data_IF_080482647387
#
_entry.id   IF_080482647387
#
_cell.length_a   1.000
_cell.length_b   1.000
_cell.length_c   1.000
_cell.angle_alpha   90.00
_cell.angle_beta   90.00
_cell.angle_gamma   90.00
#
_symmetry.space_group_name_H-M   'P 1'
#
loop_
_entity.id
_entity.type
_entity.pdbx_description
1 polymer ?
#
# COMPACT_ATOMS: atom_id res chain seq x y z
N UNK A 1 2.32 11.66 32.06
CA UNK A 1 1.34 11.04 31.04
C UNK A 1 1.92 11.75 30.12
N UNK A 2 1.93 12.79 30.39
CA UNK A 2 2.56 13.95 28.70
C UNK A 2 3.71 13.75 28.23
N UNK A 3 4.81 13.35 29.29
CA UNK A 3 6.79 12.94 28.87
C UNK A 3 6.26 11.46 28.27
N UNK A 4 5.34 10.73 29.36
CA UNK A 4 5.32 8.98 28.84
C UNK A 4 5.05 8.98 27.43
N UNK A 5 3.87 9.74 26.94
CA UNK A 5 3.33 9.73 25.76
C UNK A 5 4.66 10.04 24.40
N UNK A 6 5.30 11.53 25.11
CA UNK A 6 5.76 11.99 24.22
C UNK A 6 7.14 11.18 23.73
N UNK A 7 7.59 10.14 24.74
CA UNK A 7 8.72 9.43 24.77
C UNK A 7 8.27 8.36 24.49
N UNK A 8 6.77 7.44 24.23
CA UNK A 8 6.59 6.62 23.11
C UNK A 8 6.49 6.99 21.97
N UNK A 9 6.13 8.28 21.38
CA UNK A 9 6.17 8.89 20.17
C UNK A 9 7.81 8.71 19.58
N UNK A 10 8.52 8.94 20.27
CA UNK A 10 9.73 9.39 19.54
C UNK A 10 10.24 7.91 19.54
N UNK A 11 10.64 7.20 20.59
CA UNK A 11 10.53 5.71 20.42
C UNK A 11 9.71 4.91 19.38
N UNK A 12 8.90 4.88 19.09
CA UNK A 12 8.39 4.85 17.53
C UNK A 12 9.12 5.42 16.33
N UNK A 13 9.24 6.29 16.63
CA UNK A 13 9.72 7.16 15.65
C UNK A 13 11.45 6.23 14.98
N UNK A 14 12.27 6.42 16.23
CA UNK A 14 13.58 5.43 16.41
C UNK A 14 13.31 4.54 15.54
N UNK A 15 12.34 3.51 16.07
CA UNK A 15 12.08 1.88 15.56
C UNK A 15 11.75 1.89 14.21
N UNK A 16 11.14 3.08 13.84
CA UNK A 16 10.66 2.83 12.14
C UNK A 16 11.81 3.13 11.36
N UNK A 17 12.53 3.98 11.77
CA UNK A 17 13.68 4.75 11.36
C UNK A 17 15.06 3.75 11.01
N UNK A 18 15.02 2.92 12.12
CA UNK A 18 15.94 1.57 12.12
C UNK A 18 15.67 0.52 11.48
N UNK A 19 14.42 0.16 11.46
CA UNK A 19 13.95 -0.93 10.83
C UNK A 19 13.86 -0.48 9.20
N UNK A 20 13.64 0.34 8.62
CA UNK A 20 13.74 0.80 7.31
C UNK A 20 15.01 0.99 6.86
N UNK A 21 16.26 1.29 7.43
CA UNK A 21 17.39 1.39 7.22
C UNK A 21 17.64 -0.17 7.04
N UNK A 22 16.93 -0.84 6.95
CA UNK A 22 17.14 -2.68 7.00
C UNK A 22 16.78 -2.64 4.87
N UNK A 23 15.68 -1.90 4.56
CA UNK A 23 15.35 -1.99 3.39
C UNK A 23 15.77 -0.93 2.27
N UNK A 24 17.01 -0.72 1.63
CA UNK A 24 17.58 0.54 1.41
C UNK A 24 16.56 0.11 -0.16
N UNK A 25 16.22 -0.56 -0.54
CA UNK A 25 16.01 -0.95 -1.88
C UNK A 25 14.05 -0.50 -2.00
N UNK A 26 13.58 -0.27 -0.52
CA UNK A 26 12.23 -0.05 -0.80
C UNK A 26 12.39 1.99 -0.74
N UNK A 27 13.56 2.66 -0.72
CA UNK A 27 13.49 3.82 -0.59
C UNK A 27 13.05 4.58 -1.84
N UNK A 28 12.02 5.88 -1.80
CA UNK A 28 11.57 6.28 -2.72
C UNK A 28 10.70 5.28 -3.67
N UNK A 29 10.51 4.23 -3.77
CA UNK A 29 9.30 3.38 -4.61
C UNK A 29 7.89 4.27 -4.46
N UNK A 30 7.35 3.90 -5.24
CA UNK A 30 6.01 4.12 -5.63
C UNK A 30 4.59 3.28 -5.29
N UNK A 31 4.13 3.30 -4.30
CA UNK A 31 3.53 2.48 -3.37
C UNK A 31 2.05 2.65 -3.67
N UNK A 32 0.75 2.04 -4.17
CA UNK A 32 -0.36 2.22 -4.08
C UNK A 32 -1.38 1.42 -2.98
N UNK A 33 -1.95 1.65 -2.12
CA UNK A 33 -2.80 0.48 -1.71
C UNK A 33 -4.20 0.45 -1.97
N UNK A 34 -4.32 -0.34 -2.45
CA UNK A 34 -5.81 -0.46 -3.06
C UNK A 34 -6.94 -2.06 -2.50
N UNK A 35 -7.96 -1.14 -2.77
CA UNK A 35 -9.22 -2.47 -2.83
C UNK A 35 -9.18 -2.80 -4.46
N UNK A 36 -9.11 -4.15 -4.87
CA UNK A 36 -9.32 -4.42 -5.38
C UNK A 36 -10.08 -5.93 -5.70
N UNK A 37 -11.45 -5.95 -5.61
CA UNK A 37 -12.16 -7.02 -5.67
C UNK A 37 -12.26 -8.38 -6.46
N UNK A 38 -11.24 -9.13 -6.72
CA UNK A 38 -10.56 -10.10 -7.60
C UNK A 38 -12.00 -11.00 -8.55
N UNK A 39 -13.37 -10.78 -7.81
CA UNK A 39 -14.49 -11.76 -8.35
C UNK A 39 -15.13 -10.48 -9.09
N UNK A 40 -15.15 -9.28 -9.08
CA UNK A 40 -15.33 -7.75 -9.66
C UNK A 40 -14.17 -7.15 -10.05
N UNK A 41 -14.04 -7.36 -10.90
CA UNK A 41 -12.98 -6.19 -11.66
C UNK A 41 -13.17 -4.65 -12.35
N UNK A 42 -14.59 -4.39 -12.13
CA UNK A 42 -15.08 -3.62 -13.19
C UNK A 42 -14.59 -2.20 -12.63
N UNK A 43 -14.20 -1.93 -10.97
CA UNK A 43 -13.48 -1.12 -10.92
C UNK A 43 -12.93 -0.92 -9.54
N UNK A 44 -11.71 0.09 -8.97
CA UNK A 44 -10.83 -0.38 -8.14
C UNK A 44 -10.94 0.97 -7.12
N UNK A 45 -10.88 0.64 -5.91
CA UNK A 45 -10.20 2.27 -5.26
C UNK A 45 -8.80 2.38 -4.86
N UNK A 46 -8.62 2.92 -4.79
CA UNK A 46 -6.69 3.51 -4.19
C UNK A 46 -7.44 4.44 -3.03
N UNK A 47 -6.50 3.84 -1.86
CA UNK A 47 -6.91 4.84 -0.55
C UNK A 47 -5.66 5.99 -0.51
N UNK A 48 -5.83 7.34 -0.15
CA UNK A 48 -5.09 8.11 -0.41
C UNK A 48 -3.96 8.72 0.89
N UNK A 49 -3.42 9.57 0.83
CA UNK A 49 -2.99 10.16 2.47
C UNK A 49 -3.59 10.58 3.11
N UNK A 50 -4.93 11.32 2.94
CA UNK A 50 -6.40 11.49 3.87
C UNK A 50 -6.32 9.89 4.72
N UNK A 51 -6.11 8.79 3.89
CA UNK A 51 -6.19 7.78 4.85
C UNK A 51 -5.57 7.42 5.87
N UNK A 52 -5.78 7.03 6.39
CA UNK A 52 -4.46 6.12 7.58
C UNK A 52 -3.56 5.09 6.69
N UNK A 53 -3.96 4.66 5.82
CA UNK A 53 -3.16 3.51 5.22
C UNK A 53 -1.86 4.00 4.17
N UNK A 54 -3.24 5.06 3.30
CA UNK A 54 -2.07 6.08 2.36
C UNK A 54 -1.26 6.83 3.02
N UNK A 55 -1.27 6.99 4.29
CA UNK A 55 -0.39 7.88 5.03
C UNK A 55 0.75 7.51 5.63
N UNK A 56 0.19 6.23 6.42
CA UNK A 56 1.43 4.90 6.87
C UNK A 56 2.05 5.25 5.83
N UNK A 57 2.02 4.58 4.54
CA UNK A 57 2.49 4.08 3.40
C UNK A 57 3.66 5.22 3.00
N UNK A 58 3.44 6.52 3.20
CA UNK A 58 3.75 7.82 3.24
C UNK A 58 4.68 8.02 3.98
N UNK A 59 4.55 8.00 5.54
CA UNK A 59 5.23 7.72 6.76
C UNK A 59 6.62 7.12 6.46
N UNK A 60 6.16 6.14 5.86
CA UNK A 60 7.80 4.69 6.01
C UNK A 60 8.59 5.26 4.52
N UNK A 61 8.45 6.47 3.66
CA UNK A 61 9.55 6.92 3.26
C UNK A 61 8.75 6.67 1.84
N UNK A 62 7.65 6.09 1.50
CA UNK A 62 7.16 5.40 0.04
C UNK A 62 6.58 6.87 -0.85
N UNK A 63 6.42 6.63 -2.22
CA UNK A 63 5.88 7.69 -2.54
C UNK A 63 4.07 7.52 -3.05
N UNK A 64 3.66 8.28 -2.89
CA UNK A 64 2.25 8.40 -3.49
C UNK A 64 2.08 8.21 -5.02
N UNK A 65 1.57 7.66 -5.65
CA UNK A 65 1.26 7.81 -7.06
C UNK A 65 0.89 9.06 -7.88
N UNK A 66 1.71 9.90 -8.16
CA UNK A 66 0.99 11.39 -8.76
C UNK A 66 -0.28 11.05 -9.57
N UNK A 67 -0.46 10.21 -10.74
CA UNK A 67 -1.69 9.75 -11.73
C UNK A 67 -3.01 9.61 -11.07
N UNK A 68 -2.87 8.83 -9.83
CA UNK A 68 -3.88 8.43 -8.50
C UNK A 68 -4.26 9.91 -8.09
N UNK A 69 -3.22 10.91 -7.41
CA UNK A 69 -3.62 12.21 -7.03
C UNK A 69 -4.29 13.42 -8.15
N UNK A 70 -4.03 12.94 -9.11
CA UNK A 70 -4.65 14.24 -10.10
C UNK A 70 -6.02 13.34 -10.74
N UNK A 71 -6.35 12.52 -10.47
CA UNK A 71 -8.02 12.05 -10.37
C UNK A 71 -8.91 12.61 -9.38
N UNK A 72 -8.27 12.76 -8.21
CA UNK A 72 -8.73 13.28 -7.20
C UNK A 72 -9.98 14.15 -6.73
N UNK A 73 -11.39 14.53 -7.49
CA UNK A 73 -12.17 15.78 -7.56
C UNK A 73 -12.01 16.18 -5.92
N UNK A 74 -12.12 15.32 -4.65
CA UNK A 74 -12.37 16.44 -3.55
C UNK A 74 -10.65 15.85 -3.04
N UNK A 75 -10.04 16.86 -2.08
CA UNK A 75 -8.53 16.63 -1.48
C UNK A 75 -8.63 16.09 -0.61
N UNK A 76 -9.66 16.27 0.17
CA UNK A 76 -9.99 15.41 1.15
C UNK A 76 -10.84 13.71 1.66
N UNK A 77 -10.93 13.31 0.27
CA UNK A 77 -11.21 12.32 0.36
C UNK A 77 -10.87 10.82 0.91
N UNK A 78 -10.84 10.33 1.18
CA UNK A 78 -10.51 8.71 1.68
C UNK A 78 -9.38 8.27 0.69
N UNK A 79 -10.23 8.02 -0.45
CA UNK A 79 -10.02 7.27 -1.55
C UNK A 79 -10.46 7.78 -2.68
N UNK A 80 -9.97 7.41 -4.14
CA UNK A 80 -9.92 7.78 -5.19
C UNK A 80 -10.79 6.01 -5.84
N UNK A 81 -12.34 6.24 -6.50
CA UNK A 81 -12.34 4.84 -7.09
C UNK A 81 -12.31 5.13 -8.74
N UNK A 82 -11.81 4.29 -9.14
CA UNK A 82 -11.57 4.44 -10.54
C UNK A 82 -11.87 3.03 -11.41
N UNK A 83 -12.61 3.10 -12.59
CA UNK A 83 -12.72 2.57 -13.39
C UNK A 83 -11.74 1.32 -13.72
N UNK A 84 -11.65 0.09 -14.21
CA UNK A 84 -10.70 -0.66 -14.31
C UNK A 84 -10.56 -0.33 -15.98
N UNK A 85 -11.03 0.43 -16.86
CA UNK A 85 -10.51 0.91 -18.12
C UNK A 85 -9.34 2.21 -18.43
N UNK A 86 -9.09 2.75 -17.09
CA UNK A 86 -8.25 3.60 -16.42
C UNK A 86 -6.98 3.24 -15.70
N UNK A 87 -7.60 1.62 -15.20
CA UNK A 87 -6.48 1.02 -14.35
C UNK A 87 -4.42 1.18 -15.04
N UNK A 88 -4.23 0.73 -16.51
CA UNK A 88 -3.33 0.91 -17.04
C UNK A 88 -2.62 2.04 -16.84
N UNK A 89 -3.71 3.58 -17.21
CA UNK A 89 -3.52 4.90 -16.75
C UNK A 89 -2.80 5.19 -15.69
N UNK A 90 -3.58 4.54 -14.58
CA UNK A 90 -4.01 5.69 -13.56
C UNK A 90 -2.76 4.85 -12.62
N UNK A 91 -2.35 3.66 -12.92
CA UNK A 91 -1.31 3.23 -12.03
C UNK A 91 -0.14 2.90 -12.90
N UNK A 92 0.63 3.47 -13.98
CA UNK A 92 1.27 2.94 -14.35
C UNK A 92 2.68 3.89 -14.02
N UNK A 93 2.70 5.30 -13.47
CA UNK A 93 3.80 5.58 -12.53
C UNK A 93 3.92 4.68 -10.97
N UNK A 94 3.35 3.49 -10.48
CA UNK A 94 3.11 2.70 -9.50
C UNK A 94 3.70 1.76 -9.61
N UNK A 95 5.33 1.58 -8.56
CA UNK A 95 6.03 0.61 -8.19
C UNK A 95 5.43 -1.04 -7.65
N UNK A 96 4.63 -0.55 -6.79
CA UNK A 96 3.83 -1.45 -6.11
C UNK A 96 2.77 -1.46 -6.12
N UNK A 97 1.99 -2.38 -5.71
CA UNK A 97 0.67 -2.50 -5.51
C UNK A 97 0.08 -3.11 -4.53
N UNK A 98 -0.36 -2.33 -3.25
CA UNK A 98 -0.69 -3.60 -2.17
C UNK A 98 -2.42 -3.70 -2.14
N UNK A 99 -3.18 -4.95 -1.87
CA UNK A 99 -4.35 -5.28 -1.89
C UNK A 99 -4.71 -5.95 -0.78
N UNK A 100 -6.12 -6.18 -0.50
CA UNK A 100 -6.92 -7.34 0.03
C UNK A 100 -6.80 -8.28 -0.82
N UNK A 101 -6.83 -9.32 -0.22
CA UNK A 101 -7.09 -10.76 -0.79
C UNK A 101 -6.79 -12.15 -0.38
N UNK A 102 -7.12 -12.85 -1.45
CA UNK A 102 -6.37 -14.54 -1.33
C UNK A 102 -5.08 -14.76 -2.23
N UNK A 103 -5.04 -15.94 -2.01
CA UNK A 103 -3.76 -16.85 -2.95
C UNK A 103 -4.22 -16.83 -4.22
N UNK A 104 -5.81 -16.29 -4.66
CA UNK A 104 -6.16 -15.80 -6.15
C UNK A 104 -6.20 -14.84 -6.73
N UNK A 105 -5.84 -13.76 -5.40
CA UNK A 105 -6.18 -12.80 -6.18
C UNK A 105 -5.15 -12.08 -7.21
N UNK A 106 -3.80 -12.31 -7.25
CA UNK A 106 -2.86 -12.37 -7.86
C UNK A 106 -3.07 -13.26 -9.64
N UNK A 107 -3.13 -14.04 -9.27
CA UNK A 107 -3.45 -14.74 -10.93
C UNK A 107 -4.78 -14.10 -11.08
N UNK A 108 -6.03 -14.17 -10.93
CA UNK A 108 -7.02 -13.52 -11.26
C UNK A 108 -6.61 -12.07 -11.81
N UNK A 109 -5.41 -11.16 -11.28
CA UNK A 109 -5.24 -9.81 -11.83
C UNK A 109 -4.26 -10.24 -13.25
N UNK A 110 -3.39 -11.50 -13.29
CA UNK A 110 -2.68 -11.76 -14.32
C UNK A 110 -3.71 -11.82 -15.41
N UNK A 111 -4.70 -12.95 -15.11
CA UNK A 111 -5.29 -13.53 -16.10
C UNK A 111 -6.55 -12.13 -16.70
N UNK A 112 -7.01 -11.18 -16.17
CA UNK A 112 -7.66 -10.02 -16.75
C UNK A 112 -7.11 -8.99 -17.79
N UNK A 113 -8.03 -9.14 -18.58
CA UNK A 113 -7.64 -7.95 -19.80
C UNK A 113 -6.79 -6.84 -19.91
N UNK A 114 -7.70 -6.09 -18.68
CA UNK A 114 -6.55 -5.06 -18.80
C UNK A 114 -5.88 -5.36 -16.97
N UNK A 115 -6.19 -5.71 -16.21
CA UNK A 115 -5.18 -5.32 -14.89
C UNK A 115 -3.57 -6.06 -15.31
N UNK A 116 -3.88 -7.04 -16.29
CA UNK A 116 -2.39 -8.25 -16.78
C UNK A 116 -1.70 -7.35 -17.02
N UNK A 117 -2.32 -5.87 -18.26
CA UNK A 117 -1.04 -4.29 -18.36
C UNK A 117 -0.86 -3.48 -17.51
N UNK A 118 -0.97 -3.78 -16.15
CA UNK A 118 -0.61 -2.56 -15.26
C UNK A 118 0.69 -3.62 -14.82
N UNK A 119 1.71 -2.46 -15.06
CA UNK A 119 3.39 -2.37 -15.25
C UNK A 119 3.55 -3.42 -13.81
N UNK A 120 3.20 -3.07 -12.52
CA UNK A 120 3.23 -4.02 -11.28
C UNK A 120 2.32 -5.10 -11.17
N UNK A 121 1.20 -5.42 -11.77
CA UNK A 121 0.74 -6.64 -12.23
C UNK A 121 1.50 -7.88 -12.99
N UNK A 122 1.77 -7.01 -13.83
CA UNK A 122 2.55 -8.27 -15.10
C UNK A 122 4.04 -8.40 -14.41
N UNK A 123 4.47 -7.67 -13.78
CA UNK A 123 5.66 -7.54 -13.08
C UNK A 123 5.92 -8.46 -11.47
N UNK A 124 4.42 -8.95 -11.49
CA UNK A 124 3.99 -9.53 -9.70
C UNK A 124 4.67 -8.72 -8.99
N UNK A 125 4.78 -7.26 -8.83
CA UNK A 125 5.24 -5.97 -7.98
C UNK A 125 3.56 -6.31 -7.18
N UNK A 126 2.81 -7.12 -6.60
CA UNK A 126 1.49 -7.01 -6.15
C UNK A 126 1.61 -7.92 -4.29
N UNK A 127 1.81 -7.03 -3.51
CA UNK A 127 1.48 -7.84 -2.25
C UNK A 127 0.03 -7.76 -1.93
N UNK A 128 -0.47 -9.39 -1.66
CA UNK A 128 -1.39 -9.35 -1.13
C UNK A 128 -2.06 -9.81 0.20
N UNK A 129 -2.64 -9.02 0.57
CA UNK A 129 -2.98 -8.94 2.33
C UNK A 129 -4.24 -9.76 2.62
N UNK A 130 -4.06 -10.80 3.58
CA UNK A 130 -5.43 -11.65 3.72
C UNK A 130 -6.15 -10.55 4.60
N UNK A 131 -7.41 -10.65 4.21
CA UNK A 131 -8.21 -9.59 4.91
C UNK A 131 -8.62 -9.86 6.38
N UNK A 132 -8.55 -11.19 6.69
CA UNK A 132 -8.61 -11.55 8.07
C UNK A 132 -6.58 -11.23 8.88
N UNK A 133 -6.00 -11.10 7.84
CA UNK A 133 -4.70 -10.85 8.80
C UNK A 133 -4.14 -10.42 9.64
N UNK A 134 -3.12 -10.32 10.68
CA UNK A 134 -2.59 -9.49 11.23
C UNK A 134 -2.20 -8.35 10.27
N UNK A 135 -1.36 -7.94 9.54
CA UNK A 135 -1.18 -7.48 8.48
C UNK A 135 -2.14 -6.28 7.42
N UNK A 136 -3.23 -6.88 7.45
CA UNK A 136 -4.56 -6.12 6.88
C UNK A 136 -4.73 -5.06 7.94
N UNK A 137 -4.81 -5.40 9.38
CA UNK A 137 -5.01 -4.66 10.27
C UNK A 137 -4.11 -3.98 10.86
N UNK A 138 -3.15 -4.13 10.64
CA UNK A 138 -1.73 -3.22 10.74
C UNK A 138 -1.63 -2.18 9.72
N UNK A 139 -2.27 -1.84 8.40
CA UNK A 139 -2.51 -1.01 7.54
C UNK A 139 -3.05 -0.26 8.06
N UNK A 140 -3.96 -0.23 8.83
CA UNK A 140 -4.36 1.02 10.20
C UNK A 140 -3.33 1.30 11.38
N UNK A 141 -2.49 2.06 11.23
CA UNK A 141 -1.41 1.85 12.07
C UNK A 141 -1.23 2.53 13.86
N UNK A 142 -0.98 1.74 14.64
CA UNK A 142 -1.64 2.01 15.85
C UNK A 142 -0.17 1.85 16.34
N UNK A 143 0.64 2.56 17.77
CA UNK A 143 1.83 2.59 18.40
C UNK A 143 2.04 0.56 18.40
N UNK A 144 1.07 0.12 18.52
CA UNK A 144 0.99 -1.21 18.98
C UNK A 144 1.21 -1.98 18.08
N UNK A 145 0.09 -2.38 16.85
CA UNK A 145 0.54 -2.63 15.71
C UNK A 145 1.70 -2.11 14.32
N UNK A 146 2.94 -0.97 14.99
CA UNK A 146 3.54 -0.93 14.30
C UNK A 146 4.87 -1.63 14.74
N UNK A 147 5.04 -1.95 16.24
CA UNK A 147 6.04 -2.72 17.08
C UNK A 147 5.92 -4.09 16.67
N UNK A 148 4.65 -4.78 16.18
CA UNK A 148 3.75 -5.60 16.03
C UNK A 148 4.69 -6.40 15.16
N UNK A 149 4.54 -5.61 13.67
CA UNK A 149 3.98 -6.04 12.25
C UNK A 149 4.67 -5.42 11.61
N UNK A 150 5.51 -4.32 11.73
CA UNK A 150 6.09 -3.71 10.38
C UNK A 150 7.05 -3.75 9.96
N UNK A 151 8.25 -5.03 10.57
CA UNK A 151 8.89 -5.97 10.19
C UNK A 151 8.34 -7.14 8.74
N UNK A 152 7.45 -7.49 9.15
CA UNK A 152 6.85 -8.35 8.44
C UNK A 152 5.81 -7.83 7.32
N UNK A 153 5.48 -6.34 7.64
CA UNK A 153 4.88 -5.54 6.28
C UNK A 153 5.76 -5.41 5.47
N UNK A 154 6.94 -4.56 5.71
CA UNK A 154 7.92 -4.18 4.93
C UNK A 154 9.05 -5.46 4.26
N UNK A 155 9.00 -6.77 5.05
CA UNK A 155 9.15 -7.98 4.56
C UNK A 155 8.49 -8.34 3.05
N UNK A 156 6.85 -8.49 3.62
CA UNK A 156 5.93 -8.78 2.36
C UNK A 156 6.07 -7.66 1.13
N UNK A 157 6.56 -6.61 1.40
CA UNK A 157 6.72 -5.65 -0.11
C UNK A 157 7.93 -5.79 -0.38
N UNK A 158 9.18 -5.90 0.64
CA UNK A 158 10.30 -6.26 -0.16
C UNK A 158 10.41 -8.24 -1.08
N UNK A 159 9.64 -8.36 -0.57
CA UNK A 159 9.63 -9.95 -1.08
C UNK A 159 9.34 -9.84 -3.05
N UNK A 160 8.47 -8.57 -2.78
CA UNK A 160 8.01 -8.36 -4.48
C UNK A 160 9.07 -7.58 -5.45
N UNK A 161 9.60 -6.73 -4.55
CA UNK A 161 10.64 -5.63 -5.60
C UNK A 161 12.25 -6.64 -6.01
N UNK A 162 12.15 -6.42 -7.07
CA UNK A 162 13.12 -7.09 -7.52
C UNK A 162 14.10 -6.41 -7.76
#
# INVERSE_FOLDING_TARGET
MKTEGEKLVADTDNFIKETLAKYPNLAGKSVAMCYINAADLSNFSVYRTADPRGAYLTDLGFTFPEKIEAQAQDKNAFYVQISAELAVESLSDTDIIITYGDDKTIAALQKDAIFSKVPAVKEGRVVVLDSNGNLAAACNPSVLSVKAELVNYLDAINAVVK
#
